data_IF_205951538990
#
_entry.id   IF_205951538990
#
_cell.length_a   1.000
_cell.length_b   1.000
_cell.length_c   1.000
_cell.angle_alpha   90.00
_cell.angle_beta   90.00
_cell.angle_gamma   90.00
#
_symmetry.space_group_name_H-M   'P 1'
#
loop_
_entity.id
_entity.type
_entity.pdbx_description
1 polymer ?
#
# COMPACT_ATOMS: atom_id res chain seq x y z
N UNK A 1 -26.82 1.79 -4.50
CA UNK A 1 -25.44 1.17 -3.89
C UNK A 1 -26.31 0.36 -2.18
N UNK A 2 -26.19 -1.02 -2.21
CA UNK A 2 -26.65 -1.25 -0.41
C UNK A 2 -25.87 -1.18 0.27
N UNK A 3 -26.68 -0.25 1.36
CA UNK A 3 -26.26 0.33 2.67
C UNK A 3 -25.78 -1.16 3.37
N UNK A 4 -24.65 -1.57 3.91
CA UNK A 4 -24.34 -2.36 4.84
C UNK A 4 -24.00 -1.95 6.29
N UNK A 5 -24.61 -2.30 7.10
CA UNK A 5 -24.29 -1.55 8.40
C UNK A 5 -22.91 -2.54 8.91
N UNK A 6 -22.93 -1.88 10.09
CA UNK A 6 -21.24 -2.28 11.18
C UNK A 6 -21.79 -1.23 12.25
N UNK A 7 -21.65 -1.54 13.41
CA UNK A 7 -21.29 -0.95 14.64
C UNK A 7 -19.80 -0.42 15.06
N UNK A 8 -18.99 -1.08 14.75
CA UNK A 8 -17.20 -0.85 14.88
C UNK A 8 -16.47 -1.82 13.82
N UNK A 9 -15.48 -1.46 13.28
CA UNK A 9 -14.20 -2.25 12.83
C UNK A 9 -13.09 -1.36 13.59
N UNK A 10 -11.85 -2.48 13.82
CA UNK A 10 -10.73 -2.23 14.42
C UNK A 10 -9.91 -2.80 12.64
N UNK A 11 -8.82 -2.02 12.69
CA UNK A 11 -7.67 -2.44 11.40
C UNK A 11 -6.59 -2.89 12.59
N UNK A 12 -5.70 -3.58 12.45
CA UNK A 12 -4.32 -3.71 12.37
C UNK A 12 -3.48 -3.85 11.24
N UNK A 13 -2.51 -3.41 11.01
CA UNK A 13 -1.70 -3.50 9.37
C UNK A 13 -0.40 -3.64 10.05
N UNK A 14 0.69 -4.26 9.67
CA UNK A 14 1.91 -4.98 10.00
C UNK A 14 2.44 -4.96 8.44
N UNK A 15 3.55 -3.74 8.25
CA UNK A 15 4.19 -3.99 7.29
C UNK A 15 5.78 -4.31 8.02
N UNK A 16 6.65 -4.86 6.70
CA UNK A 16 7.63 -5.30 7.04
C UNK A 16 8.74 -4.99 5.58
N UNK A 17 9.54 -4.20 5.74
CA UNK A 17 10.51 -3.58 4.63
C UNK A 17 11.74 -4.55 4.75
N UNK A 18 12.84 -4.51 3.65
CA UNK A 18 14.09 -4.75 3.73
C UNK A 18 14.71 -3.21 2.82
N UNK A 19 15.88 -3.39 3.72
CA UNK A 19 17.01 -2.62 2.67
C UNK A 19 18.80 -3.52 2.84
N UNK A 20 19.03 -3.12 1.51
CA UNK A 20 20.28 -3.86 1.16
C UNK A 20 21.09 -3.12 0.65
N UNK A 21 22.23 -3.41 0.38
CA UNK A 21 23.48 -2.96 -0.27
C UNK A 21 24.36 -1.45 0.50
N UNK A 22 25.17 -0.84 -0.21
CA UNK A 22 26.00 0.19 0.95
C UNK A 22 25.90 1.66 0.10
N UNK A 23 25.51 2.32 1.31
CA UNK A 23 25.24 4.11 1.49
C UNK A 23 26.79 4.46 0.31
N UNK A 24 28.28 4.12 0.51
CA UNK A 24 29.43 4.47 0.42
C UNK A 24 29.49 4.12 -1.37
N UNK A 25 28.64 3.20 -1.49
CA UNK A 25 28.75 2.64 -3.48
C UNK A 25 27.60 2.90 -3.75
N UNK A 26 26.25 3.70 -3.28
CA UNK A 26 25.06 4.25 -4.04
C UNK A 26 24.48 3.02 -4.44
N UNK A 27 24.34 1.75 -4.03
CA UNK A 27 23.62 0.76 -4.04
C UNK A 27 22.57 0.39 -3.79
N UNK A 28 22.69 0.73 -2.39
CA UNK A 28 21.08 0.68 -1.35
C UNK A 28 19.89 0.62 -2.31
N UNK A 29 18.91 -0.37 -2.25
CA UNK A 29 17.96 -0.71 -2.63
C UNK A 29 17.20 -0.96 -1.36
N UNK A 30 16.22 -1.04 -1.43
CA UNK A 30 14.75 -1.21 -0.66
C UNK A 30 13.43 -1.76 -1.23
N UNK A 31 12.69 -2.31 -0.31
CA UNK A 31 11.48 -2.68 -0.92
C UNK A 31 10.35 -3.58 0.29
N UNK A 32 9.50 -3.76 0.01
CA UNK A 32 8.28 -4.96 0.47
C UNK A 32 8.89 -6.23 0.59
N UNK A 33 8.69 -6.36 1.86
CA UNK A 33 9.08 -8.16 2.76
C UNK A 33 7.97 -8.31 3.18
N UNK A 34 6.41 -7.89 2.93
CA UNK A 34 5.15 -8.41 3.57
C UNK A 34 4.32 -7.23 4.00
N UNK A 35 3.66 -7.55 3.72
CA UNK A 35 1.93 -6.79 4.44
C UNK A 35 0.66 -7.43 5.09
N UNK A 36 0.58 -7.64 6.15
CA UNK A 36 -0.18 -8.81 7.29
C UNK A 36 -1.64 -7.49 7.42
N UNK A 37 -2.68 -7.58 7.59
CA UNK A 37 -3.96 -6.90 7.66
C UNK A 37 -4.90 -8.14 8.40
N UNK A 38 -5.06 -7.18 9.65
CA UNK A 38 -6.42 -8.00 10.77
C UNK A 38 -7.44 -6.78 10.79
N UNK A 39 -8.44 -7.31 10.31
CA UNK A 39 -9.80 -6.76 9.92
C UNK A 39 -10.55 -7.33 11.66
N UNK A 40 -11.25 -6.56 12.26
CA UNK A 40 -12.46 -7.01 13.33
C UNK A 40 -13.25 -5.81 13.25
N UNK A 41 -15.07 -6.34 12.60
CA UNK A 41 -15.77 -6.14 12.21
C UNK A 41 -17.03 -6.61 13.20
N UNK A 42 -17.74 -6.03 14.04
CA UNK A 42 -19.14 -5.84 14.95
C UNK A 42 -19.84 -5.52 14.15
N UNK A 43 -20.86 -6.38 13.71
CA UNK A 43 -22.28 -6.38 12.96
C UNK A 43 -23.05 -7.52 13.15
N UNK A 44 -24.08 -6.70 13.18
CA UNK A 44 -25.86 -8.09 13.30
C UNK A 44 -25.84 -8.09 11.41
N UNK A 45 -25.01 -7.82 10.69
CA UNK A 45 -25.15 -8.59 8.81
C UNK A 45 -24.78 -9.96 8.74
N UNK A 46 -25.82 -10.15 8.34
CA UNK A 46 -25.00 -12.10 7.65
C UNK A 46 -23.26 -12.08 6.90
N UNK A 47 -22.68 -13.16 7.68
CA UNK A 47 -21.35 -12.97 6.78
C UNK A 47 -20.48 -13.04 5.89
N UNK A 48 -21.92 -13.39 4.63
CA UNK A 48 -21.64 -13.08 3.55
C UNK A 48 -21.55 -11.60 3.10
N UNK A 49 -22.42 -10.86 3.83
CA UNK A 49 -22.24 -9.75 3.51
C UNK A 49 -21.08 -8.95 4.12
N UNK A 50 -20.79 -8.97 5.34
CA UNK A 50 -19.34 -8.45 5.76
C UNK A 50 -18.71 -9.21 4.98
N UNK A 51 -17.88 -10.15 4.46
CA UNK A 51 -17.50 -10.73 3.43
C UNK A 51 -17.11 -9.62 2.34
N UNK A 52 -18.13 -9.42 1.79
CA UNK A 52 -18.18 -8.59 0.31
C UNK A 52 -18.21 -7.16 0.45
N UNK A 53 -18.24 -6.85 2.04
CA UNK A 53 -17.67 -5.25 2.37
C UNK A 53 -16.62 -5.00 2.41
N UNK A 54 -15.51 -6.51 3.03
CA UNK A 54 -14.10 -6.12 3.13
C UNK A 54 -13.77 -6.57 2.22
N UNK A 55 -13.89 -7.38 0.82
CA UNK A 55 -13.28 -7.50 -0.35
C UNK A 55 -13.34 -6.14 -1.31
N UNK A 56 -14.72 -5.35 -1.21
CA UNK A 56 -14.36 -4.21 -1.72
C UNK A 56 -13.95 -3.11 -1.61
N UNK A 57 -13.23 -3.27 0.18
CA UNK A 57 -12.75 -1.74 1.23
C UNK A 57 -11.44 -2.23 0.77
N UNK A 58 -10.63 -3.37 0.75
CA UNK A 58 -9.68 -4.17 0.06
C UNK A 58 -9.23 -3.80 -1.54
N UNK A 59 -10.07 -4.12 -2.22
CA UNK A 59 -9.64 -4.14 -4.25
C UNK A 59 -10.15 -2.64 -4.28
N UNK A 60 -10.87 -1.74 -3.39
CA UNK A 60 -10.90 -0.21 -3.77
C UNK A 60 -10.03 0.78 -3.10
N UNK A 61 -8.95 0.26 -1.77
CA UNK A 61 -8.32 0.93 -1.46
C UNK A 61 -7.26 1.53 -2.00
N UNK A 62 -6.61 2.76 -2.18
CA UNK A 62 -5.96 3.17 -2.98
C UNK A 62 -4.67 3.18 -2.17
N UNK A 63 -4.38 2.77 -1.11
CA UNK A 63 -3.36 2.75 -0.64
C UNK A 63 -3.00 0.90 -0.47
N UNK A 64 -3.81 0.44 -0.55
CA UNK A 64 -3.44 -1.21 -0.49
C UNK A 64 -2.98 -1.43 -2.23
N UNK A 65 -3.77 -1.16 -2.89
CA UNK A 65 -3.65 -1.23 -4.63
C UNK A 65 -1.95 -0.81 -4.89
N UNK A 66 -1.60 0.36 -4.55
CA UNK A 66 -0.26 1.27 -4.60
C UNK A 66 0.67 0.09 -4.15
N UNK A 67 0.70 -0.69 -3.07
CA UNK A 67 1.65 -1.40 -2.22
C UNK A 67 1.64 -2.77 -3.26
N UNK A 68 0.66 -3.35 -3.63
CA UNK A 68 0.56 -4.49 -4.48
C UNK A 68 0.42 -4.69 -6.11
N UNK A 69 -0.14 -3.64 -6.60
CA UNK A 69 0.41 -3.06 -7.93
C UNK A 69 1.59 -2.71 -8.69
N UNK A 70 2.02 -3.11 -10.03
CA UNK A 70 3.56 -2.51 -10.42
C UNK A 70 2.77 -1.25 -10.96
N UNK A 71 3.02 -0.24 -10.55
CA UNK A 71 2.25 1.27 -11.02
C UNK A 71 3.79 1.58 -11.75
N UNK A 72 4.00 2.82 -13.02
CA UNK A 72 4.77 3.50 -13.34
C UNK A 72 5.20 4.56 -12.28
N UNK A 73 6.49 4.53 -12.29
CA UNK A 73 7.07 6.30 -11.23
C UNK A 73 7.36 7.16 -11.85
N UNK A 74 7.31 8.40 -12.33
CA UNK A 74 8.09 8.98 -13.24
C UNK A 74 8.55 10.10 -12.03
N UNK A 75 10.01 10.53 -12.15
CA UNK A 75 10.44 11.44 -10.60
C UNK A 75 11.07 12.51 -12.00
N UNK A 76 11.62 13.50 -11.59
CA UNK A 76 11.57 14.88 -11.93
C UNK A 76 12.70 15.66 -11.06
N UNK A 77 13.29 15.37 -11.30
CA UNK A 77 14.36 16.25 -9.98
C UNK A 77 15.12 17.39 -10.85
N UNK A 78 15.59 18.48 -9.88
CA UNK A 78 15.66 19.94 -10.53
C UNK A 78 17.02 19.86 -9.28
N UNK A 79 18.40 20.47 -9.98
CA UNK A 79 19.16 21.14 -8.68
C UNK A 79 19.76 22.66 -9.01
N UNK A 80 19.35 23.16 -8.18
CA UNK A 80 19.09 24.84 -8.79
C UNK A 80 18.93 25.55 -9.69
N UNK A 81 17.30 24.86 -10.27
CA UNK A 81 16.58 25.42 -11.68
C UNK A 81 17.35 24.94 -12.59
N UNK A 82 17.76 23.94 -12.74
CA UNK A 82 18.30 23.11 -13.91
C UNK A 82 17.54 21.80 -13.69
N UNK A 83 16.97 20.98 -14.67
CA UNK A 83 16.86 19.73 -14.91
C UNK A 83 17.85 18.87 -14.20
N UNK A 84 18.09 17.88 -13.35
CA UNK A 84 19.05 16.74 -13.78
C UNK A 84 18.83 15.43 -14.33
N UNK A 85 19.58 15.12 -14.92
CA UNK A 85 19.53 13.86 -16.04
C UNK A 85 19.03 13.08 -15.58
N UNK A 86 18.04 11.93 -15.89
CA UNK A 86 16.81 11.10 -15.70
C UNK A 86 18.31 10.33 -15.42
N UNK A 87 17.86 9.05 -14.00
CA UNK A 87 18.41 8.36 -13.46
C UNK A 87 17.74 7.09 -14.36
N UNK A 88 18.55 5.56 -13.89
CA UNK A 88 18.24 4.88 -14.23
C UNK A 88 17.06 4.24 -13.52
N UNK A 89 15.32 3.36 -14.20
CA UNK A 89 14.24 3.56 -13.53
C UNK A 89 14.76 2.69 -12.47
N UNK A 90 13.91 2.60 -10.71
CA UNK A 90 13.99 1.79 -9.96
C UNK A 90 13.39 0.80 -9.85
#
# INVERSE_FOLDING_TARGET
MTHIAYSKVRLQQTTRFYRDGSALAGTIVGGPAGLETKVNVESDEPPERIRRLVDMAESSCYALQSLVQNMEVTSVFTLNGEALPEAAPV
#
